data_IF_351826243284
#
_entry.id   IF_351826243284
#
_cell.length_a   1.000
_cell.length_b   1.000
_cell.length_c   1.000
_cell.angle_alpha   90.00
_cell.angle_beta   90.00
_cell.angle_gamma   90.00
#
_symmetry.space_group_name_H-M   'P 1'
#
loop_
_entity.id
_entity.type
_entity.pdbx_description
1 polymer ?
#
# COMPACT_ATOMS: atom_id res chain seq x y z
N UNK A 1 6.61 -17.00 3.34
CA UNK A 1 5.06 -15.58 3.09
C UNK A 1 5.90 -14.63 1.88
N UNK A 2 5.50 -14.50 1.12
CA UNK A 2 4.86 -13.49 -0.13
C UNK A 2 4.88 -12.29 0.07
N UNK A 3 5.51 -11.34 0.23
CA UNK A 3 5.18 -9.64 0.84
C UNK A 3 3.76 -9.46 0.35
N UNK A 4 2.87 -9.54 -1.14
CA UNK A 4 1.78 -9.59 -1.38
C UNK A 4 0.50 -10.40 -0.33
N UNK A 5 1.13 -11.32 0.14
CA UNK A 5 0.43 -11.76 0.98
C UNK A 5 -0.23 -11.61 2.50
N UNK A 6 0.79 -10.24 2.91
CA UNK A 6 0.87 -9.54 3.99
C UNK A 6 0.25 -8.42 3.71
N UNK A 7 -0.46 -8.16 2.32
CA UNK A 7 -1.21 -7.05 2.03
C UNK A 7 -2.31 -7.42 1.60
N UNK A 8 -2.52 -8.47 0.84
CA UNK A 8 -3.79 -8.89 -0.18
C UNK A 8 -4.20 -10.18 0.84
N UNK A 9 -3.77 -11.11 1.79
CA UNK A 9 -4.64 -11.89 2.53
C UNK A 9 -5.96 -12.07 3.20
N UNK A 10 -6.59 -11.22 2.67
CA UNK A 10 -7.92 -10.72 3.52
C UNK A 10 -9.15 -10.82 1.97
N UNK A 11 -9.47 -12.08 2.77
CA UNK A 11 -11.07 -12.15 1.32
C UNK A 11 -12.05 -10.81 1.38
N UNK A 12 -12.36 -10.59 0.22
CA UNK A 12 -13.66 -9.06 0.17
C UNK A 12 -12.63 -7.61 0.12
N UNK A 13 -11.22 -7.92 -0.25
CA UNK A 13 -10.39 -6.46 -0.45
C UNK A 13 -10.75 -6.21 -2.11
N UNK A 14 -10.66 -4.78 -2.03
CA UNK A 14 -11.02 -3.96 -3.43
C UNK A 14 -10.26 -5.09 -4.31
N UNK A 15 -10.18 -5.14 -5.73
CA UNK A 15 -9.24 -5.65 -6.42
C UNK A 15 -8.35 -4.80 -7.04
N UNK A 16 -7.22 -5.07 -7.17
CA UNK A 16 -5.89 -3.72 -7.39
C UNK A 16 -6.21 -3.89 -9.14
N UNK A 17 -5.51 -2.48 -9.54
CA UNK A 17 -5.33 -2.41 -10.86
C UNK A 17 -3.68 -2.97 -11.07
N UNK A 18 -2.93 -3.63 -11.88
CA UNK A 18 -1.59 -3.78 -11.80
C UNK A 18 -1.17 -3.56 -13.21
N UNK A 19 0.03 -3.31 -13.08
CA UNK A 19 0.74 -2.46 -14.39
C UNK A 19 2.10 -2.40 -14.08
N UNK A 20 2.92 -2.63 -15.45
CA UNK A 20 4.14 -2.73 -15.62
C UNK A 20 4.72 -1.61 -15.80
N UNK A 21 5.76 -1.01 -14.96
CA UNK A 21 6.68 0.29 -15.16
C UNK A 21 7.33 0.26 -16.24
N UNK A 22 7.99 1.41 -17.07
CA UNK A 22 8.68 1.42 -18.31
C UNK A 22 10.33 0.73 -18.04
N UNK A 23 10.90 1.06 -16.62
CA UNK A 23 11.78 0.41 -16.63
C UNK A 23 12.20 -1.49 -15.72
N UNK A 24 10.72 -2.25 -15.80
CA UNK A 24 10.51 -3.71 -15.59
C UNK A 24 9.56 -3.72 -14.65
N UNK A 25 9.75 -2.88 -13.55
CA UNK A 25 8.82 -3.13 -12.49
C UNK A 25 7.68 -3.38 -12.30
N UNK A 26 6.63 -3.24 -11.20
CA UNK A 26 5.00 -3.51 -11.51
C UNK A 26 4.74 -2.30 -10.44
N UNK A 27 3.74 -1.28 -10.96
CA UNK A 27 3.09 -0.54 -10.36
C UNK A 27 1.69 -1.54 -9.89
N UNK A 28 0.95 -1.34 -8.88
CA UNK A 28 0.35 -1.94 -7.87
C UNK A 28 -1.13 -0.67 -7.19
N UNK A 29 -2.33 -0.76 -7.40
CA UNK A 29 -3.11 0.94 -6.96
C UNK A 29 -4.05 0.24 -6.91
N UNK A 30 -4.95 0.22 -5.87
CA UNK A 30 -6.59 -0.21 -5.36
C UNK A 30 -7.03 1.60 -5.30
N UNK A 31 -7.91 1.99 -6.04
CA UNK A 31 -8.96 2.82 -6.19
C UNK A 31 -10.15 2.82 -5.71
N UNK A 32 -10.72 3.10 -4.45
CA UNK A 32 -11.78 2.92 -3.81
C UNK A 32 -12.54 4.51 -3.40
N UNK A 33 -13.49 4.48 -4.10
CA UNK A 33 -14.40 6.13 -3.63
C UNK A 33 -13.37 6.84 -3.40
N UNK A 34 -12.82 7.25 -4.53
CA UNK A 34 -11.90 8.40 -4.34
C UNK A 34 -10.59 8.25 -3.84
N UNK A 35 -10.15 7.05 -2.57
CA UNK A 35 -9.06 7.11 -1.73
C UNK A 35 -8.32 5.65 -2.53
N UNK A 36 -7.24 5.94 -2.62
CA UNK A 36 -6.08 5.48 -3.21
C UNK A 36 -5.26 5.01 -2.32
N UNK A 37 -4.57 3.58 -2.03
CA UNK A 37 -3.59 2.81 -1.97
C UNK A 37 -2.20 2.29 -3.13
N UNK A 38 -1.41 2.96 -3.18
CA UNK A 38 -0.32 2.79 -4.50
C UNK A 38 1.18 2.01 -4.08
N UNK A 39 1.49 0.86 -4.66
CA UNK A 39 2.45 0.18 -4.07
C UNK A 39 3.65 0.16 -5.64
N UNK A 40 4.87 0.67 -5.63
CA UNK A 40 5.23 0.45 -6.82
C UNK A 40 6.42 0.06 -6.41
N UNK A 41 6.92 -1.24 -7.08
CA UNK A 41 7.95 -2.23 -7.01
C UNK A 41 8.68 -1.94 -8.38
N UNK A 42 10.20 -1.12 -7.54
CA UNK A 42 11.46 -1.45 -8.76
C UNK A 42 12.28 -3.12 -7.93
N UNK A 43 12.19 -3.32 -9.06
CA UNK A 43 12.77 -4.61 -8.98
C UNK A 43 14.25 -4.85 -8.89
N UNK A 44 14.64 -3.73 -8.67
CA UNK A 44 16.26 -3.64 -9.12
C UNK A 44 16.47 -2.88 -7.24
N UNK A 45 16.02 -1.95 -7.02
CA UNK A 45 16.25 -1.58 -5.99
C UNK A 45 15.41 -0.90 -4.91
N UNK A 46 14.04 -0.61 -5.12
CA UNK A 46 13.29 -0.43 -4.39
C UNK A 46 11.42 -0.65 -4.37
N UNK A 47 11.16 -0.55 -2.79
CA UNK A 47 9.28 -0.44 -3.03
C UNK A 47 9.28 0.67 -2.20
N UNK A 48 8.05 1.22 -3.04
CA UNK A 48 7.61 2.60 -2.63
C UNK A 48 6.02 2.04 -2.03
N UNK A 49 4.95 2.93 -1.22
CA UNK A 49 4.37 2.61 -0.76
C UNK A 49 3.13 3.97 0.15
N UNK A 50 2.47 4.42 -0.49
CA UNK A 50 1.71 5.65 -0.85
C UNK A 50 0.04 5.26 -0.57
N UNK A 51 -0.52 5.77 0.11
CA UNK A 51 -1.92 5.47 0.75
C UNK A 51 -2.40 7.33 0.55
N UNK A 52 -3.03 7.75 -0.17
CA UNK A 52 -3.95 9.08 -0.28
C UNK A 52 -5.31 8.66 -0.01
N UNK A 53 -6.02 10.19 0.94
CA UNK A 53 -7.60 9.98 0.84
C UNK A 53 -8.23 10.62 -0.66
N UNK A 54 -9.36 10.46 -0.66
CA UNK A 54 -10.36 11.31 -1.94
C UNK A 54 -9.59 12.82 -2.03
N UNK A 55 -9.37 13.26 -0.50
CA UNK A 55 -9.03 14.72 -0.63
C UNK A 55 -7.61 15.02 -1.00
N UNK A 56 -7.17 14.43 -1.67
CA UNK A 56 -5.58 14.44 -1.58
C UNK A 56 -4.24 14.48 0.13
N UNK A 57 -4.85 13.95 1.14
CA UNK A 57 -4.12 13.86 1.88
C UNK A 57 -3.40 12.50 2.15
N UNK A 58 -2.13 12.69 2.75
CA UNK A 58 -1.78 11.04 2.86
C UNK A 58 -2.45 10.90 4.16
N UNK A 59 -2.05 9.23 4.22
CA UNK A 59 -2.88 8.58 5.16
C UNK A 59 -1.89 8.38 6.19
N UNK A 60 -0.35 8.79 5.50
CA UNK A 60 0.58 8.05 6.22
C UNK A 60 2.06 8.68 5.43
N UNK A 61 2.89 9.32 5.25
CA UNK A 61 4.13 9.95 4.36
C UNK A 61 4.46 8.94 3.46
N UNK A 62 4.45 9.14 2.46
CA UNK A 62 5.28 8.65 1.53
C UNK A 62 6.29 7.49 1.94
N UNK A 63 6.18 6.11 1.77
CA UNK A 63 7.45 5.51 2.24
C UNK A 63 8.19 4.96 0.80
N UNK A 64 9.46 4.80 1.06
CA UNK A 64 10.40 4.05 0.45
C UNK A 64 11.05 3.41 1.08
N UNK A 65 11.32 2.35 0.46
CA UNK A 65 12.18 1.06 1.41
C UNK A 65 13.12 0.73 0.25
N UNK A 66 14.17 0.61 0.63
CA UNK A 66 16.17 -0.19 -0.16
C UNK A 66 15.86 -1.40 -0.17
N UNK A 67 15.89 -2.06 -1.14
CA UNK A 67 16.08 -3.68 -0.45
C UNK A 67 17.40 -3.98 0.42
N UNK A 68 18.39 -2.68 0.27
CA UNK A 68 19.33 -2.73 1.31
C UNK A 68 19.28 -2.90 3.05
N UNK A 69 18.25 -2.23 2.80
CA UNK A 69 17.09 -1.72 4.34
C UNK A 69 17.00 -2.65 5.22
N UNK A 70 16.74 -2.77 6.82
CA UNK A 70 16.24 -3.51 7.01
C UNK A 70 14.88 -3.75 7.03
N UNK A 71 14.62 -5.09 7.06
CA UNK A 71 13.31 -5.21 6.76
C UNK A 71 12.39 -4.77 7.85
N UNK A 72 12.93 -5.14 8.98
CA UNK A 72 11.79 -4.43 9.97
C UNK A 72 11.30 -3.46 9.87
N UNK A 73 12.18 -2.23 9.44
CA UNK A 73 11.39 -0.89 8.59
C UNK A 73 10.28 -0.83 8.11
N UNK A 74 10.36 -2.01 7.03
CA UNK A 74 8.70 -1.71 6.29
C UNK A 74 7.49 -2.64 6.34
N UNK A 75 7.74 -3.59 8.00
CA UNK A 75 6.46 -4.13 8.70
C UNK A 75 5.76 -3.23 9.36
N UNK A 76 5.82 -1.84 9.66
CA UNK A 76 5.18 -1.20 10.10
C UNK A 76 4.45 -0.59 9.41
N UNK A 77 4.93 0.04 8.28
CA UNK A 77 4.40 0.35 6.99
C UNK A 77 3.40 -0.36 6.29
N UNK A 78 3.94 -1.61 6.15
CA UNK A 78 3.27 -3.17 5.11
C UNK A 78 1.74 -3.16 6.10
N UNK A 79 1.98 -3.00 7.24
CA UNK A 79 0.72 -3.69 8.54
C UNK A 79 0.01 -2.04 8.24
N UNK A 80 0.37 -0.64 8.19
CA UNK A 80 -0.25 0.26 7.97
C UNK A 80 -1.54 0.48 6.83
N UNK A 81 -0.69 -0.18 5.44
CA UNK A 81 -1.42 0.11 4.24
C UNK A 81 -2.40 -1.05 4.07
N UNK A 82 -1.51 -2.64 4.53
CA UNK A 82 -3.20 -3.56 4.86
C UNK A 82 -4.44 -2.93 5.50
N UNK A 83 -4.17 -2.39 6.51
CA UNK A 83 -5.63 -1.79 7.37
C UNK A 83 -6.08 -0.71 7.00
N UNK A 84 -5.72 0.10 5.72
CA UNK A 84 -6.11 1.60 5.19
C UNK A 84 -6.84 0.26 4.36
N UNK A 85 -5.90 -0.86 3.35
CA UNK A 85 -6.58 -1.36 1.96
C UNK A 85 -8.01 -1.89 2.55
N UNK A 86 -8.21 -2.43 3.48
CA UNK A 86 -9.20 -2.99 4.91
C UNK A 86 -10.53 -2.40 4.74
N UNK A 87 -10.02 -1.01 5.15
CA UNK A 87 -10.86 0.11 5.74
C UNK A 87 -11.61 0.78 4.40
N UNK A 88 -10.63 1.00 3.49
CA UNK A 88 -10.94 1.28 1.79
C UNK A 88 -12.37 0.61 1.27
N UNK A 89 -11.79 -0.82 1.42
CA UNK A 89 -12.50 -1.66 0.71
C UNK A 89 -13.84 -2.14 1.29
N UNK A 90 -13.94 -2.09 2.59
CA UNK A 90 -15.30 -2.17 3.30
C UNK A 90 -16.19 -1.47 3.64
N UNK A 91 -15.31 0.08 3.33
CA UNK A 91 -16.19 1.44 3.28
C UNK A 91 -16.58 1.68 4.66
N UNK A 92 -15.47 1.02 5.88
CA UNK A 92 -15.77 1.67 7.29
C UNK A 92 -14.96 2.70 7.75
N UNK A 93 -15.56 3.55 8.19
CA UNK A 93 -14.50 4.47 8.66
C UNK A 93 -14.33 4.90 9.94
N UNK A 94 -13.08 3.23 10.11
CA UNK A 94 -12.68 3.59 11.72
C UNK A 94 -11.74 4.97 11.61
N UNK A 95 -11.75 5.39 12.75
CA UNK A 95 -10.91 6.61 13.13
C UNK A 95 -9.76 5.89 13.69
N UNK A 96 -8.76 5.76 12.75
CA UNK A 96 -7.13 5.60 13.16
C UNK A 96 -6.71 5.99 14.58
N UNK A 97 -6.92 5.59 15.61
CA UNK A 97 -6.08 6.20 16.96
C UNK A 97 -4.06 6.60 16.31
N UNK A 98 -4.79 7.79 16.05
CA UNK A 98 -3.35 8.97 16.21
C UNK A 98 -2.60 8.73 18.15
N UNK A 99 -1.36 8.10 18.10
CA UNK A 99 -0.56 7.83 19.34
C UNK A 99 0.45 9.15 18.95
#
# INVERSE_FOLDING_TARGET
>A
MSLLNVVVASDGLATPQIAPTPDGGLDIQWLVSGDSLELTLDFQDCLSIVGRRDNGEYVFGPFEWDFQDDVDTLVPILVSAGRFLEKISTGIQHRLPIR
#
